data_IF_911414643638
#
_entry.id   IF_911414643638
#
_cell.length_a   1.000
_cell.length_b   1.000
_cell.length_c   1.000
_cell.angle_alpha   90.00
_cell.angle_beta   90.00
_cell.angle_gamma   90.00
#
_symmetry.space_group_name_H-M   'P 1'
#
loop_
_entity.id
_entity.type
_entity.pdbx_description
1 polymer ?
#
# COMPACT_ATOMS: atom_id res chain seq x y z
N UNK A 1 -13.57 1.43 -24.42
CA UNK A 1 -13.99 2.02 -22.73
C UNK A 1 -12.74 1.35 -21.76
N UNK A 2 -12.42 0.42 -22.12
CA UNK A 2 -11.08 -0.53 -21.39
C UNK A 2 -9.91 -0.24 -21.43
N UNK A 3 -9.36 0.60 -22.34
CA UNK A 3 -7.69 1.23 -21.91
C UNK A 3 -7.37 2.22 -21.44
N UNK A 4 -8.30 3.44 -20.68
CA UNK A 4 -8.20 4.29 -19.90
C UNK A 4 -8.41 3.95 -18.45
N UNK A 5 -9.02 3.15 -18.19
CA UNK A 5 -8.59 2.78 -16.81
C UNK A 5 -7.82 1.60 -16.38
N UNK A 6 -6.93 0.78 -17.16
CA UNK A 6 -5.51 0.07 -17.14
C UNK A 6 -4.68 1.01 -17.08
N UNK A 7 -4.43 2.31 -17.80
CA UNK A 7 -3.47 3.25 -17.41
C UNK A 7 -3.64 4.20 -15.86
N UNK A 8 -4.56 4.57 -15.66
CA UNK A 8 -5.00 5.08 -14.21
C UNK A 8 -3.86 3.94 -12.97
N UNK A 9 -4.44 2.60 -13.21
CA UNK A 9 -3.52 2.17 -12.26
C UNK A 9 -2.05 1.87 -12.62
N UNK A 10 -1.42 1.78 -13.79
CA UNK A 10 -0.20 2.15 -13.51
C UNK A 10 0.22 3.54 -13.19
N UNK A 11 -0.76 4.68 -13.52
CA UNK A 11 0.37 5.86 -12.87
C UNK A 11 -0.32 5.39 -11.70
N UNK A 12 -1.26 5.25 -10.97
CA UNK A 12 -1.23 5.16 -9.28
C UNK A 12 0.28 4.45 -8.87
N UNK A 13 0.62 3.54 -8.83
CA UNK A 13 1.90 2.67 -8.82
C UNK A 13 3.18 3.79 -8.89
N UNK A 14 3.24 4.65 -9.67
CA UNK A 14 4.09 5.99 -9.64
C UNK A 14 3.82 6.87 -9.08
N UNK A 15 3.01 7.28 -8.81
CA UNK A 15 2.22 8.80 -7.83
C UNK A 15 2.48 8.37 -6.57
N UNK A 16 2.14 6.70 -6.01
CA UNK A 16 2.43 7.01 -4.30
C UNK A 16 3.68 6.98 -4.12
N UNK A 17 4.66 6.70 -5.49
CA UNK A 17 6.29 7.20 -5.05
C UNK A 17 6.65 7.97 -5.28
N UNK A 18 5.94 8.81 -6.12
CA UNK A 18 6.53 10.37 -6.33
C UNK A 18 5.98 10.83 -4.94
N UNK A 19 4.69 11.14 -3.92
CA UNK A 19 4.30 11.37 -3.26
C UNK A 19 4.82 11.29 -1.82
N UNK A 20 5.30 9.53 -2.05
CA UNK A 20 6.14 9.39 -0.70
C UNK A 20 7.47 9.84 -0.48
N UNK A 21 8.30 9.87 -1.90
CA UNK A 21 9.89 11.15 -1.48
C UNK A 21 9.68 12.88 -1.74
N UNK A 22 8.05 13.00 -2.13
CA UNK A 22 8.24 14.61 -1.64
C UNK A 22 7.72 14.75 -0.01
N UNK A 23 6.86 13.28 0.09
CA UNK A 23 6.60 14.01 1.90
C UNK A 23 7.60 14.04 2.82
N UNK A 24 9.25 13.30 2.44
CA UNK A 24 10.67 13.84 3.39
C UNK A 24 10.88 14.65 3.57
N UNK A 25 10.82 16.07 2.41
CA UNK A 25 10.62 17.33 2.88
C UNK A 25 10.05 18.22 3.77
N UNK A 26 8.50 17.55 3.78
CA UNK A 26 7.59 18.23 4.66
C UNK A 26 7.26 17.81 6.30
N UNK A 27 7.90 16.84 6.20
CA UNK A 27 8.29 15.81 7.59
C UNK A 27 8.91 16.20 8.24
N UNK A 28 10.32 16.28 7.58
CA UNK A 28 11.57 16.85 8.76
C UNK A 28 10.82 18.50 9.20
N UNK A 29 10.42 19.33 8.41
CA UNK A 29 9.41 20.08 9.27
C UNK A 29 8.70 20.28 10.38
N UNK A 30 7.55 19.59 10.22
CA UNK A 30 6.77 18.89 11.39
C UNK A 30 7.52 18.18 12.83
N UNK A 31 8.81 17.37 12.43
CA UNK A 31 9.83 17.36 13.81
C UNK A 31 10.01 18.41 14.66
N UNK A 32 10.18 19.24 14.09
CA UNK A 32 11.17 21.19 14.79
C UNK A 32 9.75 21.95 15.74
N UNK A 33 8.77 21.84 15.26
CA UNK A 33 7.39 22.34 16.18
C UNK A 33 7.12 21.54 17.02
N UNK A 34 7.93 20.14 18.35
CA UNK A 34 7.45 20.11 18.92
C UNK A 34 7.56 20.74 20.63
N UNK A 35 7.44 21.77 20.64
CA UNK A 35 7.82 22.72 21.72
C UNK A 35 5.98 23.41 22.19
N UNK A 36 5.53 23.23 22.42
CA UNK A 36 4.32 23.26 23.98
C UNK A 36 3.18 22.86 24.47
N UNK A 37 2.93 22.47 25.18
CA UNK A 37 1.90 21.33 25.76
C UNK A 37 0.56 22.35 25.61
N UNK A 38 -0.31 21.26 24.59
CA UNK A 38 -1.61 21.47 24.89
C UNK A 38 -2.38 20.88 23.60
N UNK A 39 -3.51 20.20 24.22
CA UNK A 39 -4.14 18.59 23.25
C UNK A 39 -5.03 19.04 22.24
N UNK A 40 -4.88 20.47 21.95
CA UNK A 40 -6.06 21.11 20.66
C UNK A 40 -5.56 20.57 19.32
N UNK A 41 -5.82 19.24 19.45
CA UNK A 41 -5.00 18.42 17.78
C UNK A 41 -5.87 18.67 16.62
N UNK A 42 -7.39 18.93 17.28
CA UNK A 42 -8.77 19.35 16.25
C UNK A 42 -8.05 20.71 15.82
N UNK A 43 -7.66 21.78 16.17
CA UNK A 43 -7.27 22.99 16.03
C UNK A 43 -6.05 22.79 14.69
N UNK A 44 -4.97 21.83 14.96
CA UNK A 44 -3.70 21.86 14.49
C UNK A 44 -4.30 21.24 13.11
N UNK A 45 -5.24 19.78 13.29
CA UNK A 45 -6.03 19.53 11.97
C UNK A 45 -6.14 20.53 11.03
N UNK A 46 -7.58 21.46 11.71
CA UNK A 46 -8.07 22.44 10.82
C UNK A 46 -7.33 23.67 10.87
N UNK A 47 -6.37 23.59 11.35
CA UNK A 47 -5.33 24.63 10.49
C UNK A 47 -5.14 24.88 9.61
N UNK A 48 -5.21 26.38 8.26
CA UNK A 48 -5.16 26.81 7.40
C UNK A 48 -3.96 26.00 6.32
N UNK A 49 -2.70 25.75 7.35
CA UNK A 49 -1.59 25.62 6.33
C UNK A 49 -1.80 23.63 6.36
N UNK A 50 -2.07 22.99 7.38
CA UNK A 50 -2.46 21.89 7.17
C UNK A 50 -3.35 21.47 6.38
N UNK A 51 -4.60 22.00 6.29
CA UNK A 51 -5.45 22.06 5.49
C UNK A 51 -5.16 22.02 3.54
N UNK A 52 -4.07 22.92 3.77
CA UNK A 52 -3.57 23.31 2.35
C UNK A 52 -2.79 22.29 1.87
N UNK A 53 -1.55 21.51 3.31
CA UNK A 53 -0.65 20.47 2.29
C UNK A 53 -1.60 19.01 2.14
N UNK A 54 -2.42 19.33 3.22
CA UNK A 54 -3.66 17.79 2.78
C UNK A 54 -4.10 18.44 1.50
N UNK A 55 -4.85 19.02 1.08
CA UNK A 55 -5.33 19.26 -0.57
C UNK A 55 -4.52 19.27 -1.39
N UNK A 56 -3.33 19.97 -1.39
CA UNK A 56 -1.97 19.13 -2.29
C UNK A 56 -1.81 18.09 -2.52
N UNK A 57 -1.55 16.91 -1.14
CA UNK A 57 -1.71 15.79 -1.51
C UNK A 57 -2.37 15.17 -1.69
N UNK A 58 -4.02 15.70 -1.94
CA UNK A 58 -5.08 14.65 -2.14
C UNK A 58 -4.99 15.30 -3.88
N UNK A 59 -4.93 16.40 -4.03
CA UNK A 59 -4.84 16.60 -5.57
C UNK A 59 -3.49 15.77 -6.54
N UNK A 60 -2.02 15.40 -5.72
CA UNK A 60 -1.49 14.81 -6.28
C UNK A 60 -1.76 13.27 -6.75
N UNK A 61 -2.63 12.58 -6.02
CA UNK A 61 -3.20 11.31 -6.11
C UNK A 61 -3.94 11.16 -7.06
N UNK A 62 -4.83 12.21 -8.01
CA UNK A 62 -5.64 12.36 -9.38
C UNK A 62 -6.93 11.05 -8.67
N UNK A 63 -7.16 11.32 -7.66
CA UNK A 63 -8.19 10.33 -7.15
C UNK A 63 -9.52 10.26 -8.25
N UNK A 64 -10.68 9.59 -8.29
CA UNK A 64 -12.15 9.64 -9.02
C UNK A 64 -12.48 10.08 -7.96
N UNK A 65 -14.10 11.22 -8.02
CA UNK A 65 -14.83 11.27 -7.39
C UNK A 65 -15.27 10.47 -6.43
N UNK A 66 -16.26 11.10 -5.67
CA UNK A 66 -16.76 10.08 -4.34
C UNK A 66 -18.39 10.06 -4.89
N UNK A 67 -18.95 10.00 -3.93
CA UNK A 67 -20.62 9.94 -4.16
C UNK A 67 -21.42 10.76 -4.99
N UNK A 68 -20.80 12.61 -3.98
CA UNK A 68 -20.67 13.51 -4.39
C UNK A 68 -20.84 14.01 -6.38
N UNK A 69 -19.58 12.91 -6.97
CA UNK A 69 -19.29 13.13 -8.43
C UNK A 69 -17.95 14.60 -8.18
N UNK A 70 -18.34 15.16 -7.20
CA UNK A 70 -17.24 16.58 -7.36
C UNK A 70 -15.71 15.76 -7.45
N UNK A 71 -15.54 16.49 -8.78
CA UNK A 71 -13.99 16.51 -8.87
C UNK A 71 -13.13 16.95 -8.41
N UNK A 72 -11.45 16.83 -8.49
CA UNK A 72 -10.64 17.42 -7.13
C UNK A 72 -10.29 18.71 -8.29
N UNK A 73 -10.49 19.69 -8.93
CA UNK A 73 -10.57 20.82 -10.01
C UNK A 73 -11.32 21.33 -9.42
N UNK A 74 -12.77 20.88 -9.36
CA UNK A 74 -14.01 21.79 -8.78
C UNK A 74 -14.00 21.84 -7.05
N UNK A 75 -13.15 20.41 -6.28
CA UNK A 75 -13.19 21.13 -5.44
C UNK A 75 -12.38 22.19 -4.39
N UNK A 76 -11.43 22.91 -5.13
CA UNK A 76 -10.69 24.23 -4.53
C UNK A 76 -11.38 25.65 -4.66
N UNK A 77 -12.63 25.66 -5.78
CA UNK A 77 -13.07 26.62 -6.16
C UNK A 77 -14.28 26.75 -4.76
N UNK A 78 -14.76 25.58 -4.72
CA UNK A 78 -15.54 25.12 -3.43
C UNK A 78 -15.23 25.22 -2.29
N UNK A 79 -13.65 24.48 -1.85
CA UNK A 79 -13.05 24.95 -0.76
C UNK A 79 -12.64 26.20 -0.32
N UNK A 80 -12.39 27.42 -1.12
CA UNK A 80 -12.20 28.52 -1.43
C UNK A 80 -13.52 29.53 -0.59
N UNK A 81 -14.80 28.67 -1.08
CA UNK A 81 -16.05 29.49 -0.81
C UNK A 81 -16.59 28.82 0.52
N UNK A 82 -16.40 27.73 0.70
CA UNK A 82 -17.33 27.24 2.25
C UNK A 82 -16.13 26.52 3.24
N UNK A 83 -14.56 26.88 2.73
CA UNK A 83 -13.75 26.83 4.17
C UNK A 83 -14.05 26.71 5.42
N UNK A 84 -14.61 28.26 5.49
CA UNK A 84 -14.99 29.04 6.86
C UNK A 84 -15.88 28.18 7.35
N UNK A 85 -17.24 27.53 7.02
CA UNK A 85 -18.38 26.57 7.12
C UNK A 85 -18.01 25.49 7.47
N UNK A 86 -17.78 25.05 6.32
CA UNK A 86 -16.53 23.29 7.17
C UNK A 86 -16.18 23.32 7.97
N UNK A 87 -15.20 23.90 8.61
CA UNK A 87 -14.20 23.94 9.66
C UNK A 87 -15.13 24.24 10.54
N UNK A 88 -16.16 25.60 11.05
CA UNK A 88 -17.06 25.31 11.72
C UNK A 88 -17.83 24.17 12.31
N UNK A 89 -18.46 23.48 11.45
CA UNK A 89 -19.06 22.18 11.19
C UNK A 89 -18.32 21.62 12.29
N UNK A 90 -17.23 21.07 11.23
CA UNK A 90 -15.91 20.31 12.31
C UNK A 90 -16.17 20.53 13.81
N UNK A 91 -16.02 21.82 14.08
CA UNK A 91 -15.77 22.65 15.34
C UNK A 91 -16.81 21.91 16.43
N UNK A 92 -17.94 21.87 15.81
CA UNK A 92 -19.19 22.04 16.79
C UNK A 92 -19.51 20.75 16.96
N UNK A 93 -18.62 19.89 16.61
CA UNK A 93 -19.53 18.42 16.04
C UNK A 93 -20.09 17.95 14.95
N UNK A 94 -20.66 18.79 14.36
CA UNK A 94 -21.61 18.48 13.58
C UNK A 94 -21.69 18.59 11.85
N UNK A 95 -20.62 17.91 11.29
CA UNK A 95 -19.68 17.08 10.37
C UNK A 95 -19.78 15.65 10.08
N UNK A 96 -20.79 15.08 9.04
CA UNK A 96 -21.14 14.18 9.03
C UNK A 96 -20.38 13.68 8.12
N UNK A 97 -19.48 12.88 7.78
CA UNK A 97 -18.68 11.80 6.61
C UNK A 97 -19.87 11.45 5.43
N UNK A 98 -19.36 11.96 4.21
CA UNK A 98 -20.38 11.01 3.17
C UNK A 98 -20.07 9.74 3.21
N UNK A 99 -20.76 8.10 2.86
CA UNK A 99 -20.41 7.31 2.65
C UNK A 99 -19.58 7.33 1.25
N UNK A 100 -18.79 6.38 1.70
CA UNK A 100 -18.14 5.69 0.14
C UNK A 100 -18.56 5.07 -0.79
N UNK A 101 -18.49 5.65 -2.12
CA UNK A 101 -19.11 5.24 -3.82
C UNK A 101 -17.99 3.95 -3.67
N UNK A 102 -18.44 2.44 -3.77
CA UNK A 102 -18.47 1.44 -3.89
C UNK A 102 -17.94 1.02 -5.34
N UNK A 103 -16.20 0.80 -5.53
CA UNK A 103 -15.71 0.44 -6.79
C UNK A 103 -15.20 -1.27 -6.66
N UNK A 104 -15.54 -1.97 -7.73
CA UNK A 104 -14.95 -3.39 -7.57
C UNK A 104 -13.84 -3.52 -8.44
N UNK A 105 -12.38 -3.92 -8.15
CA UNK A 105 -11.33 -4.21 -8.91
C UNK A 105 -11.04 -5.58 -9.17
N UNK A 106 -11.18 -6.44 -10.60
CA UNK A 106 -10.80 -7.69 -10.64
C UNK A 106 -9.31 -8.27 -9.94
N UNK A 107 -9.34 -9.04 -9.27
CA UNK A 107 -7.90 -9.67 -8.76
C UNK A 107 -7.29 -10.34 -9.69
N UNK A 108 -5.64 -10.62 -9.69
CA UNK A 108 -5.41 -11.43 -10.68
C UNK A 108 -5.77 -12.78 -10.48
N UNK A 109 -5.84 -13.38 -9.22
CA UNK A 109 -6.34 -14.63 -8.87
C UNK A 109 -7.99 -15.12 -9.14
N UNK A 110 -8.45 -13.90 -9.97
CA UNK A 110 -9.66 -14.32 -10.63
C UNK A 110 -11.09 -13.60 -9.18
N UNK A 111 -10.56 -13.37 -7.93
CA UNK A 111 -11.45 -12.47 -6.73
C UNK A 111 -11.94 -11.20 -7.55
N UNK A 112 -12.83 -10.57 -6.44
CA UNK A 112 -12.74 -9.23 -6.57
C UNK A 112 -12.24 -8.07 -5.40
N UNK A 113 -11.41 -7.03 -5.53
CA UNK A 113 -11.12 -6.02 -4.17
C UNK A 113 -12.18 -4.96 -4.72
N UNK A 114 -13.10 -4.54 -3.30
CA UNK A 114 -14.08 -4.08 -3.19
C UNK A 114 -13.19 -2.96 -2.29
N UNK A 115 -12.97 -1.78 -3.10
CA UNK A 115 -12.98 -0.23 -3.08
C UNK A 115 -14.13 0.67 -2.49
N UNK A 116 -13.83 1.48 -1.65
CA UNK A 116 -14.33 2.69 -1.21
C UNK A 116 -13.91 3.84 -1.60
N UNK A 117 -14.59 4.59 -2.44
CA UNK A 117 -13.67 6.26 -2.85
C UNK A 117 -14.91 7.00 -2.02
N UNK A 118 -14.03 8.01 -0.88
CA UNK A 118 -14.39 8.94 -0.17
C UNK A 118 -14.34 10.24 -1.02
N UNK A 119 -15.36 10.78 -0.92
CA UNK A 119 -15.94 12.45 -1.42
C UNK A 119 -14.50 13.21 -1.29
N UNK A 120 -14.14 14.18 -2.38
CA UNK A 120 -13.06 14.80 -2.25
C UNK A 120 -12.29 15.56 -1.07
N UNK A 121 -13.28 16.16 -0.07
CA UNK A 121 -13.69 16.96 0.67
C UNK A 121 -13.70 16.11 1.84
N UNK A 122 -13.52 14.75 2.44
CA UNK A 122 -13.95 14.02 3.26
C UNK A 122 -12.47 13.15 3.14
N UNK A 123 -11.75 13.18 2.01
CA UNK A 123 -9.88 12.66 1.39
C UNK A 123 -9.01 13.46 2.31
N UNK A 124 -9.53 15.00 2.39
CA UNK A 124 -8.72 16.26 2.52
C UNK A 124 -8.84 16.21 3.91
N UNK A 125 -10.25 15.99 4.67
CA UNK A 125 -10.08 15.73 6.42
C UNK A 125 -8.97 14.56 6.22
N UNK A 126 -9.49 13.39 5.95
CA UNK A 126 -9.03 12.31 6.38
C UNK A 126 -7.25 12.58 6.32
N UNK A 127 -6.91 13.39 4.86
CA UNK A 127 -5.50 13.60 4.99
C UNK A 127 -4.97 14.34 5.86
N UNK A 128 -5.69 15.47 6.15
CA UNK A 128 -5.41 16.71 7.46
C UNK A 128 -5.07 15.66 8.87
N UNK A 129 -6.09 15.00 8.95
CA UNK A 129 -6.09 14.07 9.91
C UNK A 129 -4.80 13.04 10.16
N UNK A 130 -4.60 12.48 9.28
CA UNK A 130 -3.60 11.62 9.52
C UNK A 130 -2.13 12.44 9.46
N UNK A 131 -1.76 13.63 9.09
CA UNK A 131 -0.94 14.49 8.94
C UNK A 131 -0.41 14.74 10.49
N UNK A 132 -1.78 15.06 11.21
CA UNK A 132 -1.23 15.23 12.80
C UNK A 132 -1.39 14.07 13.65
N UNK A 133 -1.58 12.91 13.23
CA UNK A 133 -1.37 11.45 14.10
C UNK A 133 -0.34 11.17 13.72
N UNK A 134 0.18 11.22 12.66
CA UNK A 134 1.31 9.97 12.01
C UNK A 134 2.65 10.43 13.30
N UNK A 135 3.29 11.97 13.53
CA UNK A 135 3.93 12.24 14.11
C UNK A 135 3.73 11.84 15.71
N UNK A 136 2.47 11.31 16.01
CA UNK A 136 2.11 10.72 17.75
C UNK A 136 2.25 9.12 17.72
N UNK A 137 2.22 8.50 16.65
CA UNK A 137 2.62 7.19 16.57
C UNK A 137 3.82 6.36 15.97
N UNK A 138 4.15 7.28 15.11
CA UNK A 138 5.60 6.87 14.57
C UNK A 138 6.49 6.60 15.22
N UNK A 139 6.82 7.11 16.24
CA UNK A 139 7.82 7.10 17.54
C UNK A 139 7.58 5.56 17.83
N UNK A 140 5.91 4.99 18.12
CA UNK A 140 5.33 4.23 19.12
C UNK A 140 5.19 2.76 17.96
N UNK A 141 6.05 2.82 17.02
CA UNK A 141 5.36 1.71 16.03
C UNK A 141 7.04 0.60 15.94
N UNK A 142 6.55 -0.50 16.08
CA UNK A 142 7.54 -1.33 16.12
C UNK A 142 8.42 -1.44 15.25
N UNK A 143 9.61 -1.40 14.98
CA UNK A 143 11.22 -1.52 14.11
C UNK A 143 10.61 -2.20 12.74
N UNK A 144 9.94 -3.25 13.39
CA UNK A 144 9.79 -4.42 12.57
C UNK A 144 8.51 -4.30 11.50
N UNK A 145 7.99 -3.21 11.73
CA UNK A 145 7.14 -2.73 11.04
C UNK A 145 6.98 -1.37 9.94
N UNK A 146 6.89 -1.75 8.07
CA UNK A 146 7.39 -0.76 7.61
C UNK A 146 6.24 -0.34 6.43
N UNK A 147 5.53 -1.09 6.15
CA UNK A 147 4.24 -0.91 5.23
C UNK A 147 3.62 0.67 5.83
N UNK A 148 3.19 1.49 4.94
CA UNK A 148 2.70 2.69 5.22
C UNK A 148 3.10 3.70 6.17
N UNK A 149 4.27 3.40 6.42
CA UNK A 149 5.27 4.00 7.00
C UNK A 149 6.45 5.53 6.65
N UNK A 150 6.68 6.73 6.79
CA UNK A 150 7.49 7.53 6.26
C UNK A 150 8.81 6.70 6.34
N UNK A 151 9.65 7.22 5.79
CA UNK A 151 11.00 6.62 5.32
C UNK A 151 11.31 5.17 5.31
N UNK A 152 10.43 4.42 5.29
CA UNK A 152 10.42 2.48 5.19
C UNK A 152 9.76 2.61 3.87
N UNK A 153 10.41 1.23 3.46
CA UNK A 153 10.12 0.69 2.39
C UNK A 153 9.65 -0.75 2.29
N UNK A 154 9.36 -1.11 1.40
CA UNK A 154 9.51 -2.94 1.09
C UNK A 154 10.43 -3.39 0.89
N UNK A 155 11.60 -2.52 0.53
CA UNK A 155 13.11 -3.45 0.36
C UNK A 155 13.65 -3.98 2.23
N UNK A 156 13.15 -2.45 2.35
CA UNK A 156 14.20 -2.51 4.16
C UNK A 156 13.37 -3.54 4.79
N UNK A 157 12.19 -3.94 4.55
CA UNK A 157 11.32 -5.22 5.06
C UNK A 157 12.11 -6.23 4.51
N UNK A 158 11.95 -6.51 3.13
CA UNK A 158 12.87 -7.89 2.71
C UNK A 158 14.70 -7.88 2.90
N UNK A 159 15.36 -6.44 3.51
CA UNK A 159 16.43 -6.87 3.90
C UNK A 159 16.48 -7.28 5.16
N UNK A 160 15.59 -6.69 5.66
CA UNK A 160 15.33 -7.10 7.70
C UNK A 160 15.82 -8.77 8.11
N UNK A 161 14.41 -9.15 6.68
CA UNK A 161 14.31 -10.65 6.81
C UNK A 161 15.82 -11.46 6.69
N UNK A 162 16.38 -11.10 5.51
CA UNK A 162 17.81 -11.47 5.03
C UNK A 162 18.79 -11.77 6.22
N UNK A 163 18.80 -10.18 6.94
CA UNK A 163 19.31 -10.10 8.09
C UNK A 163 19.58 -11.09 9.57
N UNK A 164 17.82 -11.58 9.95
CA UNK A 164 17.49 -12.55 10.87
C UNK A 164 17.63 -13.66 9.74
N UNK A 165 17.52 -14.01 8.55
CA UNK A 165 18.06 -15.26 8.27
C UNK A 165 19.54 -15.56 8.37
N UNK A 166 20.79 -14.52 8.38
CA UNK A 166 21.89 -14.51 8.40
C UNK A 166 22.19 -14.99 10.21
N UNK A 167 21.41 -14.75 11.14
CA UNK A 167 21.58 -14.67 12.66
C UNK A 167 21.22 -16.45 12.43
N UNK A 168 20.69 -16.95 12.16
CA UNK A 168 20.47 -17.87 12.04
C UNK A 168 18.66 -18.40 11.74
N UNK A 169 17.57 -17.36 11.83
CA UNK A 169 15.88 -17.38 11.89
C UNK A 169 15.76 -18.41 10.50
N UNK A 170 15.91 -19.19 9.92
CA UNK A 170 15.75 -19.76 8.53
C UNK A 170 14.19 -20.11 8.51
N UNK A 171 13.31 -20.17 9.62
CA UNK A 171 11.64 -20.62 9.81
C UNK A 171 11.20 -19.37 9.75
N UNK A 172 9.66 -19.46 9.20
CA UNK A 172 8.69 -18.16 8.61
C UNK A 172 8.10 -18.89 9.38
N UNK A 173 6.78 -17.94 9.81
CA UNK A 173 5.53 -18.24 9.66
C UNK A 173 4.80 -16.50 8.95
N UNK A 174 4.20 -17.33 7.80
CA UNK A 174 3.56 -16.51 7.36
C UNK A 174 2.17 -16.54 7.68
N UNK A 175 1.77 -15.39 7.77
CA UNK A 175 0.10 -14.59 8.31
C UNK A 175 -0.47 -14.16 7.85
N UNK A 176 -1.82 -14.45 6.94
CA UNK A 176 -2.44 -13.66 5.43
C UNK A 176 -3.76 -13.41 6.96
N UNK A 177 -4.45 -12.49 6.86
CA UNK A 177 -5.66 -12.04 7.01
C UNK A 177 -6.81 -11.59 6.82
N UNK A 178 -7.92 -12.37 6.25
CA UNK A 178 -9.19 -12.27 6.04
C UNK A 178 -9.75 -11.01 5.88
N UNK A 179 -9.93 -10.39 4.59
CA UNK A 179 -10.53 -9.25 4.49
C UNK A 179 -10.06 -7.94 5.26
N UNK A 180 -8.65 -8.11 5.72
CA UNK A 180 -8.37 -6.79 7.29
C UNK A 180 -9.10 -6.07 7.27
N UNK A 181 -8.86 -5.18 6.24
CA UNK A 181 -9.45 -3.86 6.15
C UNK A 181 -11.18 -3.65 6.57
N UNK A 182 -11.94 -4.78 6.20
CA UNK A 182 -13.38 -4.96 6.35
C UNK A 182 -13.89 -5.47 7.42
N UNK A 183 -12.72 -5.99 8.54
CA UNK A 183 -13.11 -6.76 9.47
C UNK A 183 -12.53 -6.08 11.07
N UNK A 184 -12.04 -4.78 10.72
CA UNK A 184 -11.69 -4.54 11.81
C UNK A 184 -12.26 -3.67 12.80
N UNK A 185 -12.54 -3.97 14.20
CA UNK A 185 -13.14 -4.07 15.34
C UNK A 185 -13.29 -2.14 15.41
N UNK A 186 -14.10 -1.59 14.95
CA UNK A 186 -14.32 0.01 15.51
C UNK A 186 -13.97 0.23 16.89
N UNK A 187 -14.53 -0.57 17.94
CA UNK A 187 -14.53 0.13 19.49
C UNK A 187 -13.06 -0.46 20.21
N UNK A 188 -12.42 -1.50 19.48
CA UNK A 188 -11.10 -1.78 19.98
C UNK A 188 -9.79 -0.61 19.26
N UNK A 189 -10.55 -0.06 18.32
CA UNK A 189 -9.69 0.76 17.19
C UNK A 189 -9.51 1.80 18.24
N UNK A 190 -10.80 2.34 18.66
CA UNK A 190 -11.05 3.41 19.30
C UNK A 190 -10.26 3.87 20.46
N UNK A 191 -10.44 2.71 21.61
CA UNK A 191 -9.33 2.46 22.76
C UNK A 191 -8.58 2.42 22.47
N UNK A 192 -7.98 2.27 21.40
CA UNK A 192 -6.56 2.17 21.23
C UNK A 192 -5.85 3.81 20.84
N UNK A 193 -6.67 3.94 20.37
CA UNK A 193 -6.61 5.98 19.77
C UNK A 193 -6.71 6.54 21.09
N UNK A 194 -7.78 6.15 22.26
CA UNK A 194 -7.97 7.23 23.59
C UNK A 194 -6.64 6.79 24.22
N UNK A 195 -5.97 5.88 24.09
CA UNK A 195 -4.79 6.21 24.86
C UNK A 195 -3.87 6.95 24.61
N UNK A 196 -3.61 7.63 23.29
CA UNK A 196 -2.37 8.59 22.87
C UNK A 196 -3.36 10.00 22.39
N UNK A 197 -4.34 10.11 21.52
CA UNK A 197 -4.72 11.25 21.27
C UNK A 197 -6.05 11.41 22.42
N UNK A 198 -5.89 12.40 23.43
CA UNK A 198 -6.56 12.84 24.25
C UNK A 198 -8.08 13.95 23.95
N UNK A 199 -7.86 14.31 22.52
CA UNK A 199 -8.93 15.00 22.18
C UNK A 199 -10.29 14.53 21.17
N UNK A 200 -11.15 14.38 22.51
CA UNK A 200 -12.04 13.47 21.77
C UNK A 200 -13.00 13.78 20.61
N UNK A 201 -13.04 15.01 20.42
CA UNK A 201 -13.56 15.51 19.36
C UNK A 201 -12.80 15.05 17.67
N UNK A 202 -11.61 14.82 17.77
CA UNK A 202 -10.57 14.08 17.25
C UNK A 202 -11.00 12.47 16.81
N UNK A 203 -10.86 11.68 18.25
CA UNK A 203 -11.70 10.66 18.44
C UNK A 203 -13.30 10.10 17.67
N UNK A 204 -14.35 11.72 18.28
CA UNK A 204 -15.74 10.97 17.26
C UNK A 204 -15.46 11.21 15.84
N UNK A 205 -14.65 12.19 15.77
CA UNK A 205 -14.54 12.53 14.03
C UNK A 205 -13.82 11.22 13.78
N UNK A 206 -13.52 10.29 14.14
CA UNK A 206 -12.34 9.06 13.56
C UNK A 206 -13.64 8.39 13.17
N UNK A 207 -14.24 8.43 14.73
CA UNK A 207 -16.11 7.24 14.50
C UNK A 207 -16.80 7.51 13.36
N UNK A 208 -17.10 8.67 13.49
CA UNK A 208 -18.05 8.76 12.01
C UNK A 208 -17.32 8.44 10.89
N UNK A 209 -15.88 8.45 10.69
CA UNK A 209 -15.12 8.04 9.45
C UNK A 209 -15.44 6.59 9.39
N UNK A 210 -15.49 5.68 10.43
CA UNK A 210 -15.23 4.62 10.27
C UNK A 210 -16.65 3.90 9.93
N UNK A 211 -17.94 4.62 10.72
CA UNK A 211 -19.17 4.60 10.69
C UNK A 211 -19.72 5.38 8.90
N UNK A 212 -19.32 5.94 8.43
CA UNK A 212 -20.17 6.72 7.28
C UNK A 212 -20.88 5.79 6.43
N UNK A 213 -20.44 4.63 6.29
CA UNK A 213 -21.19 3.81 5.61
C UNK A 213 -20.85 3.34 3.72
N UNK A 214 -21.50 2.39 2.93
CA UNK A 214 -20.76 2.11 1.67
C UNK A 214 -22.00 2.42 0.99
N UNK A 215 -22.19 3.31 -0.03
CA UNK A 215 -22.97 3.46 -1.74
C UNK A 215 -22.54 2.00 -2.04
N UNK A 216 -23.44 0.86 -2.51
CA UNK A 216 -23.72 0.23 -3.61
C UNK A 216 -24.66 0.53 -4.16
N UNK A 217 -24.81 0.75 -5.63
CA UNK A 217 -26.17 0.52 -6.50
C UNK A 217 -27.13 2.00 -5.80
N UNK A 218 -26.73 2.78 -5.09
CA UNK A 218 -27.13 4.02 -4.89
C UNK A 218 -28.43 3.52 -3.88
N UNK A 219 -27.62 2.58 -3.35
CA UNK A 219 -28.38 2.65 -1.47
C UNK A 219 -26.91 2.72 -0.47
N UNK A 220 -27.37 3.34 0.85
CA UNK A 220 -26.85 3.34 1.60
C UNK A 220 -26.09 1.95 2.66
N UNK A 221 -25.60 1.25 2.86
CA UNK A 221 -25.13 0.07 3.40
C UNK A 221 -24.55 0.57 5.03
N UNK A 222 -24.84 0.64 5.99
CA UNK A 222 -24.53 1.07 7.26
C UNK A 222 -23.09 0.00 7.44
N UNK A 223 -21.74 0.33 8.32
CA UNK A 223 -20.96 -0.97 8.57
C UNK A 223 -20.45 -0.39 10.09
N UNK A 224 -20.63 -1.57 10.76
CA UNK A 224 -20.22 -1.80 12.05
C UNK A 224 -19.33 -2.43 11.75
N UNK A 225 -18.40 -2.81 11.16
CA UNK A 225 -17.10 -3.08 11.27
C UNK A 225 -16.29 -2.68 10.10
N UNK A 226 -14.95 -2.77 10.10
CA UNK A 226 -13.84 -2.47 8.94
C UNK A 226 -13.66 -0.82 9.12
N UNK A 227 -12.73 -0.84 8.06
CA UNK A 227 -12.22 0.99 7.43
C UNK A 227 -12.58 0.69 6.05
N UNK A 228 -13.25 1.35 5.07
CA UNK A 228 -13.42 1.79 3.90
C UNK A 228 -11.79 1.72 3.38
N UNK A 229 -11.39 0.61 2.28
CA UNK A 229 -10.58 0.01 1.73
C UNK A 229 -10.28 1.50 0.54
N UNK A 230 -9.26 2.62 0.37
CA UNK A 230 -8.87 3.83 0.18
C UNK A 230 -9.09 4.71 0.81
N UNK A 231 -9.73 4.61 1.62
CA UNK A 231 -9.84 5.99 2.35
C UNK A 231 -8.10 7.27 2.56
N UNK A 232 -8.07 8.17 3.18
CA UNK A 232 -6.34 8.42 3.34
C UNK A 232 -6.32 8.11 4.34
N UNK A 233 -7.19 7.90 5.50
CA UNK A 233 -6.84 7.76 7.18
C UNK A 233 -6.44 6.09 7.58
N UNK A 234 -7.24 5.10 6.56
CA UNK A 234 -7.03 3.98 6.74
C UNK A 234 -6.12 3.02 7.01
N UNK A 235 -4.75 3.54 6.19
CA UNK A 235 -3.40 3.15 6.21
C UNK A 235 -2.79 3.34 7.58
N UNK A 236 -3.18 4.37 7.80
CA UNK A 236 -2.57 4.55 9.14
C UNK A 236 -3.47 3.88 10.79
N UNK A 237 -4.76 3.95 10.69
CA UNK A 237 -5.72 3.08 11.46
C UNK A 237 -4.95 1.77 11.40
N UNK A 238 -4.95 1.20 10.40
CA UNK A 238 -4.40 0.06 9.79
C UNK A 238 -3.26 -0.56 10.79
N UNK A 239 -2.30 0.57 10.62
CA UNK A 239 -0.76 0.07 11.76
C UNK A 239 -0.95 0.28 12.81
N UNK A 240 -2.26 1.48 13.11
CA UNK A 240 -2.57 1.69 14.83
C UNK A 240 -3.06 0.20 15.20
N UNK A 241 -3.60 -0.48 14.64
CA UNK A 241 -4.56 -1.48 14.96
C UNK A 241 -3.29 -2.68 15.25
N UNK A 242 -2.68 -2.81 14.16
CA UNK A 242 -1.92 -4.46 14.16
C UNK A 242 -0.35 -4.00 15.02
N UNK A 243 -0.07 -2.77 15.65
CA UNK A 243 0.88 -2.64 16.30
C UNK A 243 0.50 -2.79 17.41
N UNK A 244 -0.26 -3.20 18.40
CA UNK A 244 -0.30 -4.42 19.48
C UNK A 244 0.08 -5.62 18.96
N UNK A 245 -0.49 -5.95 18.06
CA UNK A 245 0.47 -7.58 17.08
C UNK A 245 2.04 -7.29 17.96
N UNK A 246 2.76 -6.34 16.99
CA UNK A 246 4.01 -6.24 16.99
C UNK A 246 4.70 -5.87 17.97
N UNK A 247 4.19 -5.58 18.74
CA UNK A 247 4.57 -5.01 20.47
C UNK A 247 4.38 -6.30 20.82
N UNK A 248 3.56 -6.56 21.39
CA UNK A 248 3.11 -8.25 22.38
C UNK A 248 4.22 -9.41 21.42
N UNK A 249 4.98 -9.45 20.14
CA UNK A 249 5.87 -10.25 19.64
C UNK A 249 6.92 -9.61 20.17
N UNK A 250 6.93 -8.09 19.91
CA UNK A 250 8.41 -8.30 20.21
C UNK A 250 9.12 -8.21 21.39
N UNK A 251 7.89 -8.29 22.24
CA UNK A 251 8.08 -8.51 24.22
C UNK A 251 8.32 -10.07 24.09
N UNK A 252 7.90 -10.62 23.16
CA UNK A 252 8.60 -12.17 23.47
C UNK A 252 9.79 -12.61 23.26
N UNK A 253 10.05 -11.05 22.10
CA UNK A 253 11.93 -11.42 21.74
C UNK A 253 12.14 -12.62 20.12
N UNK A 254 10.34 -12.10 19.65
CA UNK A 254 10.07 -13.00 18.19
C UNK A 254 10.17 -11.91 17.44
N UNK A 255 11.48 -12.13 16.37
CA UNK A 255 11.34 -11.10 15.03
C UNK A 255 10.16 -11.36 14.37
N UNK A 256 9.88 -10.22 14.16
CA UNK A 256 8.86 -9.35 13.88
C UNK A 256 8.36 -8.27 12.50
N UNK A 257 8.02 -9.17 11.49
CA UNK A 257 8.04 -8.09 9.83
C UNK A 257 6.83 -8.26 9.56
N UNK A 258 6.54 -6.59 9.40
CA UNK A 258 4.96 -6.46 8.57
C UNK A 258 5.45 -5.40 7.80
N UNK A 259 4.66 -5.57 6.84
CA UNK A 259 4.52 -4.48 5.63
C UNK A 259 3.04 -4.80 5.17
N UNK A 260 2.17 -3.60 5.86
CA UNK A 260 0.95 -3.52 6.01
C UNK A 260 0.22 -4.98 6.41
N UNK A 261 -0.71 -5.74 6.08
CA UNK A 261 -1.29 -6.83 6.47
C UNK A 261 0.01 -8.03 6.34
N UNK A 262 0.66 -7.49 5.06
CA UNK A 262 1.56 -9.23 5.23
C UNK A 262 2.34 -9.08 6.44
N UNK A 263 2.46 -10.18 7.02
CA UNK A 263 3.05 -10.62 8.25
C UNK A 263 4.16 -11.62 8.04
N UNK A 264 5.25 -11.25 8.73
CA UNK A 264 6.01 -12.59 8.73
C UNK A 264 6.52 -12.77 9.82
N UNK A 265 6.83 -13.48 11.44
CA UNK A 265 7.63 -14.38 11.90
C UNK A 265 8.55 -14.91 11.86
N UNK A 266 9.87 -14.58 12.42
CA UNK A 266 10.62 -15.48 11.97
C UNK A 266 11.57 -16.42 13.38
N UNK A 267 11.68 -18.05 13.18
CA UNK A 267 12.14 -18.70 14.21
C UNK A 267 13.54 -19.60 14.01
N UNK A 268 14.34 -19.70 14.33
CA UNK A 268 15.02 -21.24 14.35
C UNK A 268 15.01 -22.29 14.13
N UNK A 269 13.96 -23.16 14.48
CA UNK A 269 13.29 -24.16 14.43
C UNK A 269 11.82 -24.52 13.85
N UNK A 270 11.74 -25.41 13.42
CA UNK A 270 10.46 -25.78 12.59
C UNK A 270 9.45 -25.67 13.51
N UNK A 271 9.68 -26.98 14.89
CA UNK A 271 9.03 -26.64 16.19
C UNK A 271 8.08 -25.61 16.81
N UNK A 272 9.22 -24.66 16.65
CA UNK A 272 9.47 -23.06 17.25
C UNK A 272 8.28 -22.71 16.14
N UNK A 273 8.57 -22.63 14.84
CA UNK A 273 7.53 -21.96 13.96
C UNK A 273 6.39 -22.18 13.86
N UNK A 274 5.81 -23.56 14.30
CA UNK A 274 4.60 -24.35 14.85
C UNK A 274 3.83 -23.70 15.70
N UNK A 275 4.32 -23.38 16.85
CA UNK A 275 4.37 -22.80 17.95
C UNK A 275 4.04 -21.23 17.99
N UNK A 276 4.77 -20.92 17.53
CA UNK A 276 4.09 -19.51 16.74
C UNK A 276 3.31 -19.25 16.23
N UNK A 277 2.78 -20.45 14.97
CA UNK A 277 1.88 -20.32 14.20
C UNK A 277 0.66 -19.93 15.18
N UNK A 278 0.64 -21.09 16.12
CA UNK A 278 -0.37 -21.76 16.57
C UNK A 278 -0.91 -19.84 17.52
N UNK A 279 0.21 -19.81 18.34
CA UNK A 279 0.13 -18.55 19.28
C UNK A 279 -0.35 -17.37 18.65
N UNK A 280 0.25 -17.34 17.62
CA UNK A 280 -0.09 -15.62 16.94
C UNK A 280 -1.25 -15.33 16.18
N UNK A 281 -2.19 -16.96 15.61
CA UNK A 281 -3.23 -16.89 15.76
C UNK A 281 -4.44 -17.15 16.43
N UNK A 282 -3.88 -17.29 17.73
CA UNK A 282 -4.76 -17.14 19.10
C UNK A 282 -4.90 -16.28 19.33
N UNK A 283 -3.97 -15.26 18.93
CA UNK A 283 -3.97 -13.84 19.50
C UNK A 283 -4.19 -12.88 18.52
N UNK A 284 -4.39 -13.08 17.13
CA UNK A 284 -4.80 -12.14 16.44
C UNK A 284 -6.29 -12.50 16.47
N UNK A 285 -7.16 -13.86 16.66
CA UNK A 285 -8.64 -14.03 16.65
C UNK A 285 -9.34 -13.95 17.72
N UNK A 286 -8.44 -14.07 19.08
CA UNK A 286 -8.84 -14.16 20.96
C UNK A 286 -8.79 -12.66 20.77
N UNK A 287 -7.44 -11.90 20.86
CA UNK A 287 -7.13 -10.88 21.21
C UNK A 287 -7.96 -9.15 20.55
N UNK A 288 -6.86 -9.49 19.63
CA UNK A 288 -7.43 -8.26 18.48
C UNK A 288 -8.42 -8.58 17.68
N UNK A 289 -9.49 -9.85 17.49
CA UNK A 289 -10.50 -9.96 16.66
C UNK A 289 -10.63 -10.40 15.29
N UNK A 290 -8.92 -10.11 14.76
CA UNK A 290 -9.50 -10.20 13.07
C UNK A 290 -9.28 -11.57 12.85
N UNK A 291 -9.84 -11.92 11.43
CA UNK A 291 -10.01 -13.49 10.87
C UNK A 291 -8.24 -13.64 10.38
N UNK A 292 -8.05 -14.40 10.62
CA UNK A 292 -6.59 -15.27 10.13
C UNK A 292 -7.16 -16.38 8.95
N UNK A 293 -6.92 -16.33 7.60
CA UNK A 293 -7.02 -17.42 6.73
C UNK A 293 -5.64 -18.13 6.96
N UNK A 294 -6.35 -19.60 7.42
CA UNK A 294 -6.07 -20.86 7.56
C UNK A 294 -5.29 -21.28 6.57
N UNK A 295 -5.78 -21.77 5.65
CA UNK A 295 -5.52 -22.01 4.10
C UNK A 295 -4.08 -21.50 3.29
N UNK A 296 -3.71 -20.11 3.93
CA UNK A 296 -3.01 -19.33 3.26
C UNK A 296 -2.05 -19.42 4.70
N UNK A 297 -2.16 -19.29 5.72
CA UNK A 297 -1.43 -18.89 6.65
C UNK A 297 -0.34 -20.35 6.95
N UNK A 298 1.09 -20.29 6.85
CA UNK A 298 2.09 -21.93 7.31
C UNK A 298 3.09 -21.42 7.68
N UNK A 299 3.43 -22.30 8.13
CA UNK A 299 5.30 -22.14 8.28
C UNK A 299 5.98 -22.70 7.43
N UNK A 300 6.82 -21.99 6.63
CA UNK A 300 7.66 -22.33 5.66
C UNK A 300 9.45 -21.89 6.04
N UNK A 301 10.64 -22.62 5.30
CA UNK A 301 11.66 -22.39 5.53
C UNK A 301 11.86 -21.16 4.74
N UNK A 302 12.57 -20.04 5.03
CA UNK A 302 12.92 -18.74 4.05
C UNK A 302 13.57 -19.03 3.03
N UNK A 303 14.29 -20.65 2.98
CA UNK A 303 15.23 -20.58 1.57
C UNK A 303 13.89 -21.33 0.73
N UNK A 304 13.17 -21.92 1.07
CA UNK A 304 11.95 -22.79 0.40
C UNK A 304 11.52 -21.62 -0.90
N UNK A 305 12.41 -21.29 -2.17
CA UNK A 305 12.31 -20.43 -3.26
C UNK A 305 11.02 -20.53 -3.91
N UNK A 306 10.45 -21.73 -4.10
CA UNK A 306 9.20 -21.82 -4.26
C UNK A 306 7.82 -21.59 -3.62
N UNK A 307 8.24 -21.84 -2.37
CA UNK A 307 7.22 -21.84 -1.45
C UNK A 307 6.39 -20.76 -0.58
N UNK A 308 8.34 -19.94 -0.50
CA UNK A 308 8.47 -18.74 0.59
C UNK A 308 8.31 -17.53 -0.64
N UNK A 309 7.26 -16.91 -0.09
CA UNK A 309 7.75 -15.33 -1.29
C UNK A 309 6.93 -14.40 -0.33
N UNK A 310 7.75 -13.15 -0.33
CA UNK A 310 7.54 -12.07 0.84
C UNK A 310 7.73 -10.73 -0.12
N UNK A 311 6.70 -10.26 -0.43
CA UNK A 311 6.67 -8.85 -1.58
C UNK A 311 6.67 -8.79 -2.59
N UNK A 312 7.00 -10.28 -2.90
CA UNK A 312 7.75 -10.83 -4.47
C UNK A 312 8.81 -10.90 -4.68
N UNK A 313 9.57 -10.93 -3.48
CA UNK A 313 11.07 -11.77 -2.99
C UNK A 313 10.89 -12.72 -2.64
N UNK A 314 12.19 -13.90 -2.57
CA UNK A 314 12.73 -15.07 -2.14
C UNK A 314 13.98 -14.99 -1.58
N UNK A 315 14.68 -15.73 -1.07
CA UNK A 315 15.95 -16.17 -0.44
C UNK A 315 16.46 -17.44 -1.01
N UNK A 316 17.70 -17.13 -1.31
CA UNK A 316 18.82 -18.20 -1.90
C UNK A 316 20.26 -18.02 -1.09
N UNK A 317 20.70 -19.45 -0.38
CA UNK A 317 21.63 -19.38 -0.10
C UNK A 317 23.52 -20.47 -0.80
N UNK A 318 24.04 -19.76 -1.12
CA UNK A 318 25.42 -19.99 -1.62
C UNK A 318 26.64 -19.73 -0.44
N UNK A 319 27.77 -20.24 -1.27
CA UNK A 319 29.14 -20.62 -0.66
C UNK A 319 29.35 -18.78 -0.05
N UNK A 320 29.01 -18.12 -0.84
CA UNK A 320 29.27 -16.46 -0.67
C UNK A 320 27.88 -15.77 1.02
N UNK A 321 26.91 -16.55 0.74
CA UNK A 321 26.06 -16.50 2.18
C UNK A 321 24.76 -16.04 1.82
N UNK A 322 23.76 -15.25 2.35
CA UNK A 322 22.02 -15.25 1.98
C UNK A 322 22.14 -14.32 0.54
N UNK A 323 21.47 -14.39 -0.39
CA UNK A 323 21.15 -13.58 -1.42
C UNK A 323 19.30 -13.63 -1.58
N UNK A 324 19.33 -12.30 -1.73
CA UNK A 324 17.96 -12.13 -2.48
C UNK A 324 17.44 -12.44 -3.91
N UNK A 325 16.26 -12.61 -4.04
CA UNK A 325 15.76 -13.02 -5.45
C UNK A 325 14.64 -12.70 -5.75
N UNK A 326 14.28 -12.47 -6.80
CA UNK A 326 12.54 -12.26 -7.48
C UNK A 326 12.52 -13.70 -7.53
N UNK A 327 10.91 -13.71 -6.69
CA UNK A 327 10.34 -14.68 -7.05
C UNK A 327 9.40 -14.78 -8.49
N UNK A 328 9.84 -16.68 -8.65
CA UNK A 328 9.14 -17.06 -9.90
C UNK A 328 7.50 -16.93 -10.29
N UNK A 329 6.91 -16.47 -9.67
CA UNK A 329 5.35 -15.86 -9.92
C UNK A 329 5.70 -13.82 -10.67
N UNK A 330 6.55 -13.21 -9.65
CA UNK A 330 6.97 -12.17 -10.57
C UNK A 330 7.72 -11.95 -11.19
N UNK A 331 8.78 -12.34 -11.57
CA UNK A 331 9.26 -12.37 -13.40
C UNK A 331 7.93 -13.59 -14.13
N UNK A 332 7.07 -14.31 -14.12
CA UNK A 332 5.66 -14.80 -15.01
C UNK A 332 4.90 -13.33 -15.11
N UNK A 333 5.01 -12.88 -14.18
CA UNK A 333 3.61 -11.53 -14.02
C UNK A 333 4.44 -10.38 -14.98
N UNK A 334 6.05 -10.31 -14.70
CA UNK A 334 6.51 -9.53 -15.63
C UNK A 334 6.72 -9.43 -17.37
N UNK A 335 7.39 -10.84 -17.72
CA UNK A 335 7.19 -11.38 -18.91
C UNK A 335 5.49 -11.63 -19.41
N UNK A 336 4.39 -11.76 -18.90
CA UNK A 336 3.58 -11.00 -18.85
C UNK A 336 2.86 -10.00 -19.81
N UNK A 337 3.27 -8.90 -18.99
CA UNK A 337 3.00 -7.36 -18.81
C UNK A 337 4.16 -6.64 -20.20
N UNK A 338 5.61 -7.53 -20.32
CA UNK A 338 6.27 -6.92 -21.10
C UNK A 338 5.38 -7.82 -22.77
N UNK A 339 5.33 -8.73 -22.90
CA UNK A 339 4.32 -9.89 -23.80
C UNK A 339 3.38 -8.74 -24.55
N UNK A 340 2.29 -8.28 -23.32
CA UNK A 340 1.43 -7.26 -23.86
C UNK A 340 1.55 -6.25 -24.32
N UNK A 341 2.85 -5.48 -23.60
CA UNK A 341 3.12 -4.22 -23.99
C UNK A 341 4.16 -4.32 -25.42
N UNK A 342 4.49 -5.41 -26.05
CA UNK A 342 5.42 -5.80 -26.96
C UNK A 342 4.36 -6.57 -27.96
N UNK A 343 2.99 -6.68 -28.23
CA UNK A 343 1.96 -7.62 -28.69
C UNK A 343 1.92 -6.92 -30.57
N UNK A 344 2.59 -8.03 -31.04
CA UNK A 344 2.88 -8.04 -32.72
C UNK A 344 1.67 -7.20 -33.22
N UNK A 345 0.32 -8.06 -32.88
CA UNK A 345 -1.22 -7.54 -33.15
C UNK A 345 -1.64 -5.58 -32.42
N UNK A 346 -1.31 -5.28 -31.36
CA UNK A 346 -1.25 -3.90 -31.07
C UNK A 346 -0.54 -3.04 -31.10
N UNK A 347 1.38 -3.59 -31.56
CA UNK A 347 1.50 -2.48 -31.83
C UNK A 347 1.75 -1.88 -33.04
N UNK A 348 1.15 -0.71 -33.30
CA UNK A 348 1.09 0.33 -33.90
C UNK A 348 2.21 1.33 -34.26
N UNK A 349 2.98 1.79 -33.30
CA UNK A 349 3.97 2.45 -33.50
C UNK A 349 5.33 1.29 -31.74
N UNK A 350 6.47 1.49 -33.06
CA UNK A 350 7.38 0.67 -32.04
C UNK A 350 7.87 1.75 -31.34
N UNK A 351 8.23 3.35 -31.45
CA UNK A 351 8.53 4.20 -30.81
C UNK A 351 7.54 4.24 -29.29
N UNK A 352 6.16 4.20 -29.50
CA UNK A 352 5.36 4.26 -28.26
C UNK A 352 5.44 3.06 -27.37
N UNK A 353 5.77 1.97 -28.09
CA UNK A 353 5.67 0.82 -27.50
C UNK A 353 7.07 0.36 -26.56
N UNK A 354 7.91 0.99 -27.36
CA UNK A 354 9.54 0.98 -26.41
C UNK A 354 9.55 1.99 -25.18
N UNK A 355 8.94 3.44 -25.60
CA UNK A 355 8.44 4.10 -24.23
C UNK A 355 7.75 3.49 -23.26
N UNK A 356 6.68 2.68 -23.43
CA UNK A 356 5.93 2.22 -22.77
C UNK A 356 6.97 1.17 -22.05
N UNK A 357 7.53 0.09 -22.65
CA UNK A 357 8.33 -0.97 -22.33
C UNK A 357 9.38 -0.26 -20.71
N UNK A 358 10.15 0.79 -21.09
CA UNK A 358 11.00 1.27 -20.65
C UNK A 358 10.41 2.26 -19.25
N UNK A 359 9.36 2.37 -19.41
CA UNK A 359 8.43 3.24 -18.18
C UNK A 359 8.11 1.90 -17.25
N UNK A 360 7.91 0.58 -17.62
CA UNK A 360 7.22 -0.20 -17.24
C UNK A 360 8.96 -0.79 -16.19
N UNK A 361 9.80 -1.06 -17.51
CA UNK A 361 11.26 -1.85 -17.08
C UNK A 361 11.93 -0.55 -15.63
N UNK A 362 11.78 0.35 -15.89
CA UNK A 362 11.92 1.63 -15.24
C UNK A 362 11.78 1.44 -13.36
N UNK A 363 10.40 0.98 -13.51
CA UNK A 363 9.65 0.78 -12.40
C UNK A 363 10.31 -0.55 -11.62
N UNK A 364 9.90 -1.44 -12.55
CA UNK A 364 10.21 -2.54 -11.78
C UNK A 364 11.59 -3.00 -11.73
N UNK A 365 12.33 -2.60 -12.38
CA UNK A 365 14.38 -2.90 -11.79
C UNK A 365 14.30 -2.24 -10.18
N UNK A 366 13.51 -0.61 -10.30
CA UNK A 366 13.70 0.20 -9.31
C UNK A 366 13.14 -0.87 -8.42
N UNK A 367 12.12 -1.28 -8.32
CA UNK A 367 11.68 -2.15 -7.31
C UNK A 367 12.41 -3.46 -6.44
N UNK A 368 12.72 -4.25 -7.68
CA UNK A 368 13.40 -5.19 -7.33
C UNK A 368 15.39 -4.98 -7.47
N UNK A 369 15.90 -3.70 -7.31
CA UNK A 369 17.24 -3.47 -7.12
C UNK A 369 17.87 -4.42 -5.93
N UNK A 370 17.61 -4.40 -5.43
CA UNK A 370 18.06 -5.29 -4.01
C UNK A 370 18.61 -6.88 -4.32
N UNK A 371 17.59 -7.48 -5.80
CA UNK A 371 17.53 -8.63 -5.78
C UNK A 371 19.11 -8.91 -6.63
N UNK A 372 19.61 -10.18 -6.74
CA UNK A 372 20.66 -10.40 -7.13
C UNK A 372 19.93 -11.29 -8.27
N UNK A 373 19.81 -10.75 -9.90
CA UNK A 373 19.47 -11.20 -11.11
C UNK A 373 19.91 -10.57 -12.43
N UNK A 374 21.12 -10.67 -12.54
CA UNK A 374 22.21 -10.44 -13.04
C UNK A 374 21.74 -10.95 -14.73
N UNK A 375 21.96 -12.64 -14.66
CA UNK A 375 22.09 -13.97 -15.25
C UNK A 375 20.13 -13.61 -15.96
N UNK A 376 19.38 -13.70 -14.78
CA UNK A 376 17.86 -13.51 -14.94
C UNK A 376 17.44 -11.90 -16.27
N UNK A 377 18.33 -11.09 -15.56
CA UNK A 377 18.02 -10.19 -16.76
C UNK A 377 18.59 -10.24 -18.61
N UNK A 378 19.59 -10.99 -18.51
CA UNK A 378 20.30 -10.90 -19.46
C UNK A 378 19.20 -11.70 -20.43
N UNK A 379 19.07 -13.00 -19.66
CA UNK A 379 17.40 -13.99 -20.35
C UNK A 379 16.66 -12.91 -21.05
N UNK A 380 16.44 -12.08 -20.17
CA UNK A 380 15.02 -11.16 -20.27
C UNK A 380 15.19 -10.09 -21.37
N UNK A 381 16.53 -9.54 -21.58
CA UNK A 381 16.75 -8.79 -22.41
C UNK A 381 16.92 -9.68 -23.91
N UNK A 382 17.66 -10.73 -24.33
CA UNK A 382 17.74 -11.79 -25.31
C UNK A 382 16.19 -12.23 -25.86
N UNK A 383 15.52 -12.48 -25.14
CA UNK A 383 13.79 -12.27 -25.17
C UNK A 383 13.18 -10.93 -26.00
N UNK A 384 13.32 -9.82 -25.17
CA UNK A 384 12.50 -8.80 -25.35
C UNK A 384 13.07 -8.17 -26.65
N UNK A 385 14.27 -8.19 -26.88
CA UNK A 385 15.05 -8.12 -28.25
C UNK A 385 14.33 -8.72 -29.07
N UNK A 386 14.12 -9.91 -29.25
CA UNK A 386 13.17 -10.73 -30.07
C UNK A 386 11.79 -10.31 -30.44
N UNK A 387 11.18 -9.93 -29.21
CA UNK A 387 10.14 -9.50 -29.27
C UNK A 387 10.02 -8.26 -30.40
N UNK A 388 10.95 -7.35 -29.76
CA UNK A 388 10.86 -5.63 -29.93
C UNK A 388 11.12 -5.97 -32.19
N UNK A 389 11.74 -6.66 -32.51
CA UNK A 389 12.04 -7.28 -33.83
C UNK A 389 11.17 -7.67 -34.41
N UNK A 390 10.25 -8.50 -33.85
CA UNK A 390 9.01 -8.79 -34.11
C UNK A 390 8.11 -7.72 -35.12
N UNK A 391 7.86 -6.94 -33.72
CA UNK A 391 7.11 -5.80 -34.05
C UNK A 391 7.78 -4.66 -35.48
N UNK A 392 9.06 -4.72 -35.18
CA UNK A 392 9.90 -3.65 -36.19
C UNK A 392 9.44 -4.57 -37.59
N UNK A 393 9.43 -5.74 -37.45
CA UNK A 393 9.16 -6.50 -38.86
C UNK A 393 7.74 -6.19 -39.67
N UNK A 394 6.79 -6.41 -38.68
CA UNK A 394 5.24 -6.17 -38.98
C UNK A 394 5.06 -4.82 -39.48
N UNK A 395 5.88 -3.51 -38.41
CA UNK A 395 5.70 -2.56 -39.19
C UNK A 395 6.19 -2.31 -40.54
N UNK A 396 7.29 -2.79 -41.25
CA UNK A 396 8.01 -2.56 -42.28
C UNK A 396 7.52 -3.46 -43.30
N UNK A 397 5.94 -3.93 -43.23
CA UNK A 397 4.97 -4.19 -44.01
C UNK A 397 5.60 -5.17 -45.25
N UNK A 398 6.52 -4.75 -46.35
CA UNK A 398 6.84 -5.43 -47.65
C UNK A 398 8.40 -5.76 -47.08
N UNK A 399 8.41 -6.89 -48.30
CA UNK A 399 9.60 -7.14 -48.50
C UNK A 399 10.97 -6.29 -48.93
N UNK A 400 10.20 -5.61 -49.37
CA UNK A 400 11.46 -3.96 -50.18
C UNK A 400 11.82 -2.95 -48.87
N UNK A 401 10.51 -2.69 -48.42
CA UNK A 401 11.23 -2.02 -47.22
C UNK A 401 11.85 -2.57 -46.18
N UNK A 402 11.79 -3.88 -46.07
CA UNK A 402 12.56 -4.38 -44.96
C UNK A 402 13.58 -4.00 -45.15
N UNK A 403 14.31 -4.54 -46.85
CA UNK A 403 15.81 -4.80 -47.50
C UNK A 403 16.11 -3.03 -47.07
N UNK A 404 14.87 -1.86 -47.35
CA UNK A 404 15.73 -0.82 -47.09
C UNK A 404 15.75 -0.17 -46.13
N UNK A 405 15.39 -0.45 -44.89
CA UNK A 405 15.83 -0.49 -43.51
C UNK A 405 16.93 -1.36 -42.75
N UNK A 406 17.64 -2.64 -44.09
CA UNK A 406 18.57 -3.08 -42.97
C UNK A 406 19.81 -2.71 -43.74
N UNK A 407 19.74 -2.10 -44.82
CA UNK A 407 20.80 -1.17 -45.40
C UNK A 407 21.00 -0.05 -44.79
#
# INVERSE_FOLDING_TARGET
>A
MDAENKESCLQRDSAERKGYVRAHRSFNRIWKERDSAEPDILGKILSKDNLNRAYKRVKANKGAPGVDGMTIEEAFPWLKEHSHELTERIRKGHYTPSPVRRVEIPKPDGGVRKLGIPTVTDRIIQQAISQQLIPIYEPKFAEGSFGYRPERSAKDAVQRIKEYAEQGYTRAVVLDLSKYFDTLNHEFLVNILRRDVKDERVIQMIKRYLKSGVMENGVVVKTEEGSPQGGNLSPLLANVYLNEFDQEFNKRGVPCIRYADDIVLLAKSERASERLLESSTKYLEGTLKLKVNREKSRTVSVFAIRNFKYLGFCYGKNGKGIYIRVHEKSWKKAKENLRRLTSRSRCRSIVKAMKRVEIYMRGWLNYYSIADMKRNIEDLNGWLYRRIRMCIWKQWKTPQNRIKNLM
#
